data_IF_265971454454
#
_entry.id   IF_265971454454
#
_cell.length_a   1.000
_cell.length_b   1.000
_cell.length_c   1.000
_cell.angle_alpha   90.00
_cell.angle_beta   90.00
_cell.angle_gamma   90.00
#
_symmetry.space_group_name_H-M   'P 1'
#
loop_
_entity.id
_entity.type
_entity.pdbx_description
1 polymer ?
#
# COMPACT_ATOMS: atom_id res chain seq x y z
N UNK A 1 -16.85 -25.91 -6.07
CA UNK A 1 -17.92 -25.46 -5.32
C UNK A 1 -18.21 -23.77 -5.30
N UNK A 2 -19.33 -23.00 -5.32
CA UNK A 2 -18.94 -21.83 -5.20
C UNK A 2 -19.47 -21.57 -3.80
N UNK A 3 -19.56 -19.96 -3.38
CA UNK A 3 -19.92 -19.51 -2.08
C UNK A 3 -21.57 -20.10 -1.99
N UNK A 4 -22.23 -20.13 -2.82
CA UNK A 4 -23.71 -20.52 -2.29
C UNK A 4 -24.08 -21.53 -2.35
N UNK A 5 -22.79 -22.70 -2.24
CA UNK A 5 -22.58 -24.12 -2.39
C UNK A 5 -21.92 -24.62 -0.91
N UNK A 6 -21.18 -23.45 -0.50
CA UNK A 6 -19.91 -23.70 -0.04
C UNK A 6 -20.77 -23.46 1.75
N UNK A 7 -21.12 -22.32 1.67
CA UNK A 7 -21.60 -21.99 2.93
C UNK A 7 -22.86 -21.40 2.94
N UNK A 8 -23.50 -21.68 4.04
CA UNK A 8 -25.10 -22.04 4.87
C UNK A 8 -25.81 -20.48 4.87
N UNK A 9 -25.14 -19.37 5.08
CA UNK A 9 -25.11 -17.89 5.05
C UNK A 9 -23.41 -17.27 5.04
N UNK A 10 -24.09 -15.82 4.60
CA UNK A 10 -23.14 -15.13 4.26
C UNK A 10 -23.46 -13.67 5.06
N UNK A 11 -22.44 -13.17 5.66
CA UNK A 11 -22.17 -12.08 6.66
C UNK A 11 -21.57 -10.88 5.53
N UNK A 12 -21.64 -9.79 5.01
CA UNK A 12 -21.45 -8.53 4.65
C UNK A 12 -21.37 -7.58 5.28
N UNK A 13 -20.64 -7.09 5.67
CA UNK A 13 -19.89 -6.27 7.03
C UNK A 13 -19.61 -4.99 6.05
N UNK A 14 -20.49 -4.17 5.74
CA UNK A 14 -20.02 -2.26 5.64
C UNK A 14 -19.01 -1.50 6.85
N UNK A 15 -17.76 -1.20 6.52
CA UNK A 15 -16.88 -0.27 7.51
C UNK A 15 -17.32 0.75 7.82
N UNK A 16 -17.18 1.57 8.44
CA UNK A 16 -16.98 3.12 9.24
C UNK A 16 -16.33 2.94 10.03
N UNK A 17 -15.54 4.47 10.19
CA UNK A 17 -14.87 4.94 11.46
C UNK A 17 -15.60 4.84 12.73
N UNK A 18 -16.93 5.03 12.76
CA UNK A 18 -17.51 4.64 13.99
C UNK A 18 -18.22 3.63 14.21
N UNK A 19 -18.62 3.34 13.06
CA UNK A 19 -19.86 2.11 13.50
C UNK A 19 -19.63 0.88 12.40
N UNK A 20 -19.87 -0.45 12.04
CA UNK A 20 -19.75 -1.48 11.36
C UNK A 20 -21.52 -1.75 10.99
N UNK A 21 -21.60 -1.94 10.00
CA UNK A 21 -23.11 -2.40 9.43
C UNK A 21 -23.18 -3.69 8.58
N UNK A 22 -24.02 -4.66 9.09
CA UNK A 22 -23.43 -6.03 8.84
C UNK A 22 -25.04 -6.38 8.53
N UNK A 23 -24.67 -7.23 7.38
CA UNK A 23 -26.06 -7.75 6.23
C UNK A 23 -25.94 -9.74 6.75
N UNK A 24 -26.47 -10.04 7.65
CA UNK A 24 -26.53 -11.78 6.81
C UNK A 24 -27.80 -12.24 5.88
N UNK A 25 -27.14 -13.20 4.92
CA UNK A 25 -28.14 -13.36 3.93
C UNK A 25 -27.98 -14.68 4.22
N UNK A 26 -29.03 -15.65 3.56
CA UNK A 26 -29.14 -17.12 3.41
C UNK A 26 -28.48 -16.98 1.78
N UNK A 27 -27.28 -18.04 1.98
CA UNK A 27 -25.94 -18.02 0.95
C UNK A 27 -26.89 -18.84 -0.54
N UNK A 28 -28.38 -19.56 -0.25
CA UNK A 28 -28.61 -20.92 -1.10
C UNK A 28 -29.58 -19.63 -2.26
N UNK A 29 -30.46 -18.92 -1.29
CA UNK A 29 -31.15 -18.07 -2.43
C UNK A 29 -31.30 -16.47 -1.75
N UNK A 30 -30.34 -16.05 -1.48
CA UNK A 30 -29.92 -14.99 -1.29
C UNK A 30 -30.92 -13.61 -0.50
N UNK A 31 -31.51 -14.68 0.41
CA UNK A 31 -32.52 -14.06 1.33
C UNK A 31 -32.00 -12.86 2.35
N UNK A 32 -32.34 -11.94 2.72
CA UNK A 32 -31.86 -11.14 4.00
C UNK A 32 -32.36 -12.07 5.30
N UNK A 33 -31.13 -12.17 6.11
CA UNK A 33 -32.37 -13.18 7.15
C UNK A 33 -32.20 -11.96 8.59
N UNK A 34 -30.85 -11.05 8.68
CA UNK A 34 -30.88 -9.95 9.72
C UNK A 34 -29.83 -8.85 9.27
N UNK A 35 -29.95 -7.86 9.58
CA UNK A 35 -29.25 -6.68 9.87
C UNK A 35 -29.07 -6.27 11.40
N UNK A 36 -27.67 -5.74 11.64
CA UNK A 36 -27.66 -4.89 12.97
C UNK A 36 -26.20 -3.83 12.53
N UNK A 37 -26.08 -3.21 13.18
CA UNK A 37 -24.83 -1.57 13.49
C UNK A 37 -24.45 -2.09 14.84
N UNK A 38 -22.96 -2.15 14.64
CA UNK A 38 -22.21 -1.99 15.89
C UNK A 38 -21.02 -0.84 15.87
N UNK A 39 -20.62 -0.30 16.84
CA UNK A 39 -19.88 0.41 17.42
C UNK A 39 -18.09 -0.32 16.74
N UNK A 40 -17.54 0.14 16.02
CA UNK A 40 -16.12 0.27 15.65
C UNK A 40 -15.46 0.01 17.16
N UNK A 41 -15.61 -0.61 17.63
CA UNK A 41 -15.08 -0.81 18.85
C UNK A 41 -14.83 -2.53 19.46
N UNK A 42 -13.50 -2.62 20.44
CA UNK A 42 -13.14 -4.67 20.63
C UNK A 42 -14.77 -4.89 21.28
N UNK A 43 -15.53 -4.00 22.41
CA UNK A 43 -16.98 -4.74 22.92
C UNK A 43 -17.91 -4.32 21.43
N UNK A 44 -17.54 -3.72 21.23
CA UNK A 44 -18.48 -3.95 19.74
C UNK A 44 -18.53 -4.83 18.62
N UNK A 45 -17.29 -5.39 18.22
CA UNK A 45 -16.55 -6.40 17.85
C UNK A 45 -17.59 -7.47 18.62
N UNK A 46 -16.94 -7.63 19.73
CA UNK A 46 -17.09 -8.81 20.37
C UNK A 46 -19.24 -8.75 20.46
N UNK A 47 -19.80 -7.85 20.70
CA UNK A 47 -21.15 -7.98 20.51
C UNK A 47 -21.64 -8.69 19.02
N UNK A 48 -21.25 -7.82 17.94
CA UNK A 48 -21.09 -8.44 16.61
C UNK A 48 -20.85 -9.59 16.75
N UNK A 49 -20.15 -10.03 16.82
CA UNK A 49 -19.71 -11.73 16.74
C UNK A 49 -20.68 -12.68 17.94
N UNK A 50 -21.05 -12.22 18.87
CA UNK A 50 -22.44 -12.72 19.57
C UNK A 50 -23.43 -12.58 18.59
N UNK A 51 -23.88 -11.75 18.23
CA UNK A 51 -24.90 -11.69 17.46
C UNK A 51 -24.91 -12.27 16.22
N UNK A 52 -23.64 -12.83 15.40
CA UNK A 52 -23.58 -13.31 14.30
C UNK A 52 -23.83 -15.04 14.87
N UNK A 53 -23.30 -15.50 15.82
CA UNK A 53 -23.55 -16.56 16.22
C UNK A 53 -25.04 -16.73 16.91
N UNK A 54 -26.14 -15.80 16.82
CA UNK A 54 -27.41 -16.08 17.37
C UNK A 54 -27.82 -16.47 16.00
N UNK A 55 -27.74 -15.74 14.82
CA UNK A 55 -28.32 -15.79 13.47
C UNK A 55 -27.69 -17.14 12.95
N UNK A 56 -26.73 -18.12 13.09
CA UNK A 56 -25.91 -18.83 12.68
C UNK A 56 -25.53 -19.74 13.69
N UNK A 57 -26.47 -20.67 13.95
CA UNK A 57 -26.18 -21.62 14.76
C UNK A 57 -24.94 -23.02 14.57
N UNK A 58 -24.96 -22.97 12.58
CA UNK A 58 -24.60 -24.24 12.59
C UNK A 58 -22.94 -23.57 12.35
N UNK A 59 -22.42 -22.48 12.84
CA UNK A 59 -21.50 -21.84 12.32
C UNK A 59 -20.47 -22.06 11.07
N UNK A 60 -21.17 -22.72 9.74
CA UNK A 60 -21.23 -22.63 8.45
C UNK A 60 -21.29 -20.95 7.72
N UNK A 61 -20.46 -20.14 7.96
CA UNK A 61 -20.40 -18.75 7.63
C UNK A 61 -19.48 -18.20 7.04
N UNK A 62 -19.21 -17.35 6.00
CA UNK A 62 -18.29 -16.66 5.06
C UNK A 62 -18.70 -15.49 5.90
N UNK A 63 -17.90 -14.54 5.94
CA UNK A 63 -17.90 -12.53 6.19
C UNK A 63 -17.48 -11.98 5.04
N UNK A 64 -18.24 -11.51 4.05
CA UNK A 64 -17.87 -10.63 3.34
C UNK A 64 -17.47 -9.60 3.68
N UNK A 65 -15.80 -9.07 4.27
CA UNK A 65 -15.85 -7.28 4.61
C UNK A 65 -15.21 -6.22 3.72
N UNK A 66 -15.90 -5.11 3.99
CA UNK A 66 -15.03 -4.03 2.96
C UNK A 66 -14.35 -3.55 3.85
N UNK A 67 -12.95 -3.55 3.00
CA UNK A 67 -12.21 -2.40 3.53
C UNK A 67 -11.16 -3.03 4.63
N UNK A 68 -10.84 -4.91 4.64
CA UNK A 68 -10.33 -5.44 5.77
C UNK A 68 -8.78 -5.45 6.29
N UNK A 69 -8.10 -4.06 5.66
CA UNK A 69 -7.19 -3.48 6.05
C UNK A 69 -6.93 -1.91 6.07
N UNK A 70 -7.92 -0.75 6.56
CA UNK A 70 -8.54 0.32 7.13
C UNK A 70 -9.86 -0.35 8.13
N UNK A 71 -10.90 0.57 8.19
CA UNK A 71 -11.74 0.44 9.21
C UNK A 71 -12.47 -0.75 9.93
N UNK A 72 -12.67 -1.69 8.53
CA UNK A 72 -12.23 -3.78 8.70
C UNK A 72 -11.70 -3.97 9.72
N UNK A 73 -10.25 -3.57 9.60
CA UNK A 73 -9.16 -4.23 10.08
C UNK A 73 -9.74 -5.02 11.42
N UNK A 74 -9.98 -4.18 12.66
CA UNK A 74 -10.33 -4.31 13.86
C UNK A 74 -11.65 -5.45 13.97
N UNK A 75 -12.39 -5.40 12.84
CA UNK A 75 -13.50 -6.38 12.91
C UNK A 75 -13.39 -7.84 12.26
N UNK A 76 -12.17 -7.71 11.30
CA UNK A 76 -11.98 -8.67 10.29
C UNK A 76 -10.81 -9.67 11.75
N UNK A 77 -9.97 -8.84 12.11
CA UNK A 77 -9.37 -9.37 13.27
C UNK A 77 -9.91 -10.69 13.98
N UNK A 78 -11.50 -9.78 14.30
CA UNK A 78 -12.05 -10.87 15.83
C UNK A 78 -12.74 -11.58 14.84
N UNK A 79 -13.21 -11.41 13.72
CA UNK A 79 -13.85 -12.52 13.56
C UNK A 79 -13.21 -13.67 12.91
N UNK A 80 -11.69 -13.52 12.51
CA UNK A 80 -11.12 -14.82 12.65
C UNK A 80 -10.15 -15.46 13.98
N UNK A 81 -10.23 -14.51 14.58
CA UNK A 81 -9.67 -15.14 16.04
C UNK A 81 -11.15 -15.98 16.22
N UNK A 82 -12.20 -15.36 16.09
CA UNK A 82 -13.72 -16.66 16.03
C UNK A 82 -13.60 -17.60 15.46
N UNK A 83 -12.86 -17.68 14.53
CA UNK A 83 -12.87 -19.05 13.74
C UNK A 83 -13.71 -18.89 12.21
N UNK A 84 -14.51 -17.76 12.19
CA UNK A 84 -15.40 -17.35 10.78
C UNK A 84 -13.99 -16.71 9.78
N UNK A 85 -14.31 -17.59 8.56
CA UNK A 85 -14.06 -17.10 7.28
C UNK A 85 -14.51 -15.78 6.74
N UNK A 86 -13.01 -15.08 6.61
CA UNK A 86 -13.31 -13.93 6.24
C UNK A 86 -12.82 -13.64 4.81
N UNK A 87 -13.81 -13.20 3.71
CA UNK A 87 -13.31 -12.54 2.29
C UNK A 87 -13.14 -11.09 2.57
N UNK A 88 -12.10 -10.68 1.36
CA UNK A 88 -12.43 -9.02 1.15
C UNK A 88 -13.73 -8.86 0.22
N UNK A 89 -14.89 -8.10 0.51
CA UNK A 89 -15.70 -7.86 -0.21
C UNK A 89 -14.84 -6.87 -1.44
N UNK A 90 -15.36 -6.95 -2.80
CA UNK A 90 -15.28 -5.72 -3.68
C UNK A 90 -15.73 -5.02 -3.46
N UNK A 91 -15.93 -3.48 -3.51
CA UNK A 91 -16.85 -1.96 -3.69
C UNK A 91 -17.40 -2.31 -5.23
N UNK A 92 -18.79 -2.37 -5.06
CA UNK A 92 -19.46 -2.57 -6.55
C UNK A 92 -19.52 -1.31 -7.09
N UNK A 93 -18.77 -1.54 -8.36
CA UNK A 93 -19.10 0.11 -9.32
C UNK A 93 -20.13 0.22 -10.05
N UNK A 94 -20.63 1.25 -9.39
CA UNK A 94 -21.83 2.12 -10.50
C UNK A 94 -23.02 0.77 -10.64
N UNK A 95 -23.37 0.27 -9.98
CA UNK A 95 -24.51 -0.19 -10.00
C UNK A 95 -26.04 0.82 -8.94
N UNK A 96 -25.65 2.09 -8.29
CA UNK A 96 -25.41 2.90 -7.74
C UNK A 96 -27.34 3.26 -8.23
N UNK A 97 -27.73 3.38 -8.81
CA UNK A 97 -28.45 4.16 -10.04
C UNK A 97 -30.25 4.44 -9.27
N UNK A 98 -30.08 3.24 -8.54
CA UNK A 98 -31.99 3.02 -8.14
C UNK A 98 -32.08 3.14 -6.80
N UNK A 99 -31.51 2.99 -5.48
CA UNK A 99 -31.34 2.26 -4.21
C UNK A 99 -31.32 3.66 -3.14
N UNK A 100 -30.38 4.83 -3.58
CA UNK A 100 -30.49 6.02 -2.50
C UNK A 100 -28.78 5.36 -1.58
N UNK A 101 -27.95 6.02 -1.10
CA UNK A 101 -26.98 5.25 -0.13
C UNK A 101 -27.67 5.21 1.07
N UNK A 102 -27.27 3.37 1.64
CA UNK A 102 -27.78 3.58 2.89
C UNK A 102 -26.61 2.20 3.50
N UNK A 103 -25.98 2.46 4.41
CA UNK A 103 -25.05 1.38 4.87
C UNK A 103 -25.42 -0.22 4.98
N UNK A 104 -26.71 -0.21 4.94
CA UNK A 104 -27.52 -1.49 5.15
C UNK A 104 -27.14 -1.87 3.42
N UNK A 105 -27.61 -1.34 2.62
CA UNK A 105 -27.48 -1.49 1.04
C UNK A 105 -26.14 -1.93 1.06
N UNK A 106 -25.33 -1.47 1.32
CA UNK A 106 -23.48 -1.44 1.29
C UNK A 106 -23.12 -2.86 1.72
N UNK A 107 -23.60 -3.15 3.03
CA UNK A 107 -23.53 -4.64 3.54
C UNK A 107 -23.92 -5.68 2.87
N UNK A 108 -25.60 -5.52 2.58
CA UNK A 108 -26.20 -6.10 1.51
C UNK A 108 -25.14 -6.61 0.69
N UNK A 109 -25.14 -5.70 -0.32
CA UNK A 109 -24.14 -5.50 -1.18
C UNK A 109 -22.85 -6.71 -1.40
N UNK A 110 -22.08 -6.19 -0.45
CA UNK A 110 -21.19 -6.89 -0.06
C UNK A 110 -21.00 -8.29 0.51
N UNK A 111 -22.08 -8.79 0.90
CA UNK A 111 -22.68 -10.03 0.92
C UNK A 111 -22.57 -10.90 0.21
N UNK A 112 -23.97 -10.01 -1.10
CA UNK A 112 -23.95 -10.77 -2.84
C UNK A 112 -23.28 -10.82 -3.29
N UNK A 113 -22.38 -9.99 -3.46
CA UNK A 113 -21.06 -10.20 -4.01
C UNK A 113 -20.03 -11.33 -4.28
N UNK A 114 -19.86 -12.11 -3.38
CA UNK A 114 -19.18 -13.04 -3.01
C UNK A 114 -20.19 -14.56 -3.55
N UNK A 115 -21.21 -14.63 -3.41
CA UNK A 115 -22.72 -15.51 -3.70
C UNK A 115 -22.18 -16.50 -4.74
N UNK A 116 -21.54 -16.03 -5.83
CA UNK A 116 -21.23 -16.61 -7.10
C UNK A 116 -20.27 -16.70 -7.58
N UNK A 117 -18.98 -16.29 -6.61
CA UNK A 117 -17.48 -16.84 -6.42
C UNK A 117 -17.31 -18.53 -6.58
N UNK A 118 -16.62 -18.81 -7.03
CA UNK A 118 -15.65 -20.13 -6.49
C UNK A 118 -15.18 -19.94 -5.11
N UNK A 119 -15.30 -21.00 -4.35
CA UNK A 119 -14.53 -20.98 -2.90
C UNK A 119 -12.96 -20.73 -3.40
N UNK A 120 -12.79 -21.30 -4.06
CA UNK A 120 -11.13 -21.62 -4.30
C UNK A 120 -10.25 -20.19 -4.99
N UNK A 121 -11.38 -19.01 -5.24
CA UNK A 121 -11.45 -17.67 -5.61
C UNK A 121 -11.54 -16.66 -4.96
N UNK A 122 -12.24 -17.05 -3.96
CA UNK A 122 -12.61 -15.72 -3.13
C UNK A 122 -11.09 -14.87 -2.83
N UNK A 123 -11.43 -13.73 -2.57
CA UNK A 123 -10.33 -12.20 -1.96
C UNK A 123 -10.27 -12.92 -0.33
N UNK A 124 -8.76 -13.74 -0.37
CA UNK A 124 -8.08 -13.81 1.03
C UNK A 124 -7.80 -12.44 1.80
N UNK A 125 -7.95 -11.60 2.54
CA UNK A 125 -7.81 -10.42 3.21
C UNK A 125 -6.18 -10.98 3.53
N UNK A 126 -5.74 -9.64 3.48
CA UNK A 126 -3.87 -9.64 4.05
C UNK A 126 -3.32 -10.14 5.08
N UNK A 127 -2.96 -10.64 5.76
CA UNK A 127 -2.25 -11.30 7.26
C UNK A 127 -1.88 -9.87 7.64
N UNK A 128 -2.36 -9.71 8.81
CA UNK A 128 -2.07 -9.08 10.23
C UNK A 128 -1.23 -9.24 10.82
N UNK A 129 0.31 -9.05 10.91
CA UNK A 129 1.55 -9.33 11.50
C UNK A 129 2.78 -8.56 11.49
N UNK A 130 3.69 -8.92 11.16
CA UNK A 130 5.23 -8.11 10.55
C UNK A 130 4.77 -7.48 9.63
N UNK A 131 3.85 -7.90 8.40
CA UNK A 131 3.25 -6.95 7.37
C UNK A 131 2.21 -5.79 8.06
N UNK A 132 1.77 -5.77 9.24
CA UNK A 132 1.19 -4.78 9.93
C UNK A 132 2.47 -3.62 9.95
N UNK A 133 3.47 -3.70 10.86
CA UNK A 133 4.64 -3.28 10.99
C UNK A 133 4.98 -2.52 10.15
N UNK A 134 5.57 -3.66 9.03
CA UNK A 134 5.79 -2.71 7.21
C UNK A 134 5.10 -1.89 6.78
N UNK A 135 3.58 -1.73 6.74
CA UNK A 135 2.80 -0.97 6.48
C UNK A 135 3.09 0.28 7.76
N UNK A 136 2.78 0.25 8.70
CA UNK A 136 2.99 1.37 9.74
C UNK A 136 4.00 1.83 9.28
N UNK A 137 5.23 1.42 9.04
CA UNK A 137 6.67 2.05 8.90
C UNK A 137 6.61 2.75 7.50
N UNK A 138 6.16 1.96 6.54
CA UNK A 138 5.65 2.22 5.31
C UNK A 138 4.95 4.03 5.00
N UNK A 139 3.85 4.14 5.94
CA UNK A 139 3.14 5.37 5.85
C UNK A 139 3.62 6.33 6.79
N UNK A 140 4.31 6.27 7.75
CA UNK A 140 5.43 6.87 8.68
C UNK A 140 6.47 7.51 7.68
N UNK A 141 7.21 6.91 6.71
CA UNK A 141 8.38 6.87 6.23
C UNK A 141 7.43 7.99 4.84
N UNK A 142 6.79 7.44 4.51
CA UNK A 142 5.69 8.93 3.74
C UNK A 142 5.29 9.76 3.84
N UNK A 143 5.09 10.08 5.34
CA UNK A 143 4.81 11.25 5.56
C UNK A 143 5.83 12.29 6.28
N UNK A 144 7.32 11.42 6.29
CA UNK A 144 8.36 11.93 6.99
C UNK A 144 9.18 12.35 5.77
N UNK A 145 9.26 11.62 4.48
CA UNK A 145 9.59 12.25 3.33
C UNK A 145 8.75 13.33 2.89
N UNK A 146 7.68 13.37 2.60
CA UNK A 146 6.68 14.47 2.32
C UNK A 146 7.21 15.85 3.42
N UNK A 147 6.87 15.77 4.57
CA UNK A 147 7.63 16.94 5.18
C UNK A 147 8.94 17.42 5.19
N UNK A 148 9.77 16.50 4.97
CA UNK A 148 11.00 16.65 4.74
C UNK A 148 11.52 17.66 3.66
N UNK A 149 10.81 16.99 2.36
CA UNK A 149 10.90 17.84 1.39
C UNK A 149 10.14 18.92 1.51
N UNK A 150 8.53 18.99 1.80
CA UNK A 150 7.96 20.63 2.02
C UNK A 150 9.12 21.51 2.52
N UNK A 151 9.88 21.32 3.87
CA UNK A 151 10.58 22.10 5.17
C UNK A 151 11.68 22.71 3.79
N UNK A 152 12.37 21.65 2.81
CA UNK A 152 13.55 22.02 2.35
C UNK A 152 13.07 22.67 1.31
N UNK A 153 11.92 22.85 0.78
CA UNK A 153 11.32 23.64 -0.43
C UNK A 153 10.69 25.13 0.02
N UNK A 154 10.33 25.23 1.02
CA UNK A 154 10.02 26.21 1.99
C UNK A 154 11.14 27.20 2.99
N UNK A 155 12.29 26.23 3.12
CA UNK A 155 13.55 26.89 3.45
C UNK A 155 14.49 27.39 1.98
N UNK A 156 14.35 26.68 1.35
CA UNK A 156 14.72 27.43 -0.57
C UNK A 156 14.42 28.56 -0.80
N UNK A 157 12.77 28.36 -0.50
CA UNK A 157 12.11 29.48 -1.06
C UNK A 157 12.44 30.98 -0.35
N UNK A 158 12.25 30.58 1.07
CA UNK A 158 12.31 31.70 2.15
C UNK A 158 13.94 32.27 1.44
N UNK A 159 14.72 31.70 2.11
CA UNK A 159 16.32 32.53 1.15
C UNK A 159 16.87 32.31 -0.06
N UNK A 160 15.30 32.24 -1.05
CA UNK A 160 15.57 33.98 -2.11
C UNK A 160 14.93 34.61 -1.62
N UNK A 161 13.53 34.62 -1.31
CA UNK A 161 12.95 36.12 -0.60
C UNK A 161 13.70 36.78 -0.02
N UNK A 162 14.54 36.26 1.15
CA UNK A 162 15.32 37.05 1.73
C UNK A 162 17.24 36.73 1.50
N UNK A 163 17.54 37.68 1.00
CA UNK A 163 19.31 37.45 1.32
C UNK A 163 19.45 37.19 2.61
N UNK A 164 19.79 36.06 2.89
CA UNK A 164 20.86 35.85 4.21
C UNK A 164 22.12 34.96 4.23
N UNK A 165 22.66 35.56 2.96
CA UNK A 165 24.17 35.51 2.57
C UNK A 165 24.21 33.45 2.18
N UNK A 166 23.15 32.86 1.92
CA UNK A 166 23.32 31.89 1.38
C UNK A 166 22.67 31.86 -0.09
N UNK A 167 23.80 31.02 -0.62
CA UNK A 167 23.38 30.82 -2.30
C UNK A 167 22.41 29.43 -2.51
N UNK A 168 20.89 29.91 -2.51
CA UNK A 168 19.91 29.23 -2.80
C UNK A 168 19.63 29.82 -4.41
N UNK A 169 20.13 29.90 -5.23
CA UNK A 169 20.09 29.64 -6.92
C UNK A 169 19.38 28.36 -7.22
N UNK A 170 20.57 27.70 -6.48
CA UNK A 170 20.47 25.80 -6.47
C UNK A 170 19.66 25.21 -5.48
N UNK A 171 19.07 24.06 -5.74
CA UNK A 171 18.59 23.37 -4.65
C UNK A 171 19.51 23.46 -3.47
N UNK A 172 19.13 23.38 -2.12
CA UNK A 172 20.35 23.57 -1.06
C UNK A 172 20.79 22.70 -0.54
N UNK A 173 22.56 22.08 -0.43
CA UNK A 173 22.76 20.71 -0.04
C UNK A 173 23.02 20.61 1.46
N UNK A 174 23.47 19.52 1.86
CA UNK A 174 23.43 19.42 3.53
C UNK A 174 23.55 20.03 4.73
N UNK A 175 25.06 20.28 3.54
CA UNK A 175 26.30 21.42 3.85
C UNK A 175 25.29 23.02 4.41
N UNK A 176 25.16 23.44 3.55
CA UNK A 176 24.49 24.55 3.90
C UNK A 176 22.87 24.61 4.70
N UNK A 177 21.92 23.33 4.56
CA UNK A 177 21.21 22.69 5.80
C UNK A 177 22.12 22.58 7.21
N UNK A 178 22.90 22.64 7.18
CA UNK A 178 23.58 22.49 8.78
C UNK A 178 24.25 23.04 9.46
N UNK A 179 24.71 24.59 8.21
CA UNK A 179 25.12 25.92 8.59
C UNK A 179 23.90 26.79 9.19
N UNK A 180 22.69 26.59 8.60
CA UNK A 180 21.49 26.84 8.66
C UNK A 180 21.03 26.70 9.51
N UNK A 181 21.07 25.23 10.07
CA UNK A 181 20.80 25.19 11.51
C UNK A 181 21.35 25.07 12.77
N UNK A 182 22.20 25.67 12.80
CA UNK A 182 23.77 26.07 13.49
C UNK A 182 23.30 27.62 13.77
N UNK A 183 22.73 28.42 13.10
CA UNK A 183 22.76 29.76 13.25
C UNK A 183 22.56 30.42 14.40
N UNK A 184 22.84 30.81 15.20
CA UNK A 184 22.51 31.68 16.57
C UNK A 184 21.45 32.97 15.69
N UNK A 185 20.06 32.79 17.19
CA UNK A 185 19.46 33.46 16.73
C UNK A 185 19.25 34.52 17.88
N UNK A 186 19.40 36.19 18.12
CA UNK A 186 19.12 36.95 19.18
C UNK A 186 17.45 36.70 18.93
N UNK A 187 17.24 36.60 20.63
CA UNK A 187 15.73 36.71 20.73
C UNK A 187 15.13 38.34 21.28
N UNK A 188 16.17 39.26 20.91
CA UNK A 188 15.93 40.47 21.36
C UNK A 188 14.60 41.35 20.77
N UNK A 189 13.65 41.98 21.27
CA UNK A 189 12.31 42.10 20.58
C UNK A 189 12.91 43.27 19.84
N UNK A 190 13.37 43.11 18.66
CA UNK A 190 13.54 44.55 17.82
C UNK A 190 12.54 45.03 17.06
N UNK A 191 12.17 46.32 16.44
CA UNK A 191 11.26 46.91 16.01
C UNK A 191 11.35 46.06 14.50
N UNK A 192 10.16 45.69 13.46
CA UNK A 192 9.96 45.00 13.04
C UNK A 192 11.13 44.64 11.54
N UNK A 193 11.73 43.66 12.14
CA UNK A 193 13.30 43.15 11.62
C UNK A 193 13.26 41.89 10.56
N UNK A 194 12.56 42.08 9.39
CA UNK A 194 12.38 40.83 8.45
C UNK A 194 13.62 39.94 8.16
N UNK A 195 14.84 40.68 8.29
CA UNK A 195 15.90 39.40 8.39
C UNK A 195 15.91 38.56 9.76
N UNK A 196 15.77 39.50 10.44
CA UNK A 196 15.62 38.23 11.88
C UNK A 196 14.89 37.00 12.06
N UNK A 197 13.46 38.19 11.93
CA UNK A 197 12.31 36.80 11.64
C UNK A 197 12.60 35.83 10.48
N UNK A 198 12.98 36.11 9.24
CA UNK A 198 13.63 34.92 8.44
C UNK A 198 14.83 34.08 8.67
N UNK A 199 15.76 34.72 9.32
CA UNK A 199 16.58 34.10 10.08
C UNK A 199 16.26 32.88 10.75
N UNK A 200 15.63 33.02 11.73
CA UNK A 200 14.56 32.34 12.70
C UNK A 200 13.87 31.40 12.36
N UNK A 201 12.79 31.45 11.31
CA UNK A 201 12.33 30.56 10.77
C UNK A 201 12.66 29.78 9.26
N UNK A 202 14.45 30.34 8.85
CA UNK A 202 15.22 29.65 8.18
C UNK A 202 15.85 28.42 9.14
N UNK A 203 16.36 28.70 10.35
CA UNK A 203 16.76 27.93 11.47
C UNK A 203 15.64 26.57 12.08
N UNK A 204 14.70 26.84 11.63
CA UNK A 204 13.30 25.98 12.44
C UNK A 204 13.42 24.82 11.16
N UNK A 205 12.89 25.54 9.88
CA UNK A 205 13.09 24.65 8.64
C UNK A 205 13.90 23.40 8.52
N UNK A 206 15.62 24.14 9.00
CA UNK A 206 16.73 23.97 8.65
C UNK A 206 16.87 22.35 9.69
N UNK A 207 16.61 22.83 11.13
CA UNK A 207 16.47 21.62 11.87
C UNK A 207 15.58 20.89 12.00
N UNK A 208 14.12 20.76 11.42
CA UNK A 208 13.12 19.88 10.64
C UNK A 208 13.89 19.47 9.43
N UNK A 209 14.40 19.29 9.08
CA UNK A 209 14.80 18.67 7.99
C UNK A 209 16.01 17.90 8.19
N UNK A 210 17.09 17.99 9.31
CA UNK A 210 17.75 17.04 9.62
C UNK A 210 17.08 16.01 10.36
N UNK A 211 16.18 16.52 11.07
CA UNK A 211 15.41 15.91 12.66
C UNK A 211 14.52 14.67 11.66
N UNK A 212 13.98 15.39 10.11
CA UNK A 212 13.07 14.17 9.69
C UNK A 212 14.39 13.10 9.09
N UNK A 213 15.56 13.67 8.41
CA UNK A 213 16.72 12.86 7.66
C UNK A 213 16.81 11.49 8.89
N UNK A 214 17.30 11.67 10.06
CA UNK A 214 17.52 11.04 11.01
C UNK A 214 16.51 10.69 11.02
N UNK A 215 15.00 10.56 11.37
CA UNK A 215 13.81 9.21 11.26
C UNK A 215 13.89 8.67 10.72
N UNK A 216 13.91 9.67 9.00
CA UNK A 216 14.15 8.08 7.67
C UNK A 216 15.22 7.37 7.84
N UNK A 217 16.52 7.35 8.35
CA UNK A 217 17.46 6.51 8.51
C UNK A 217 17.45 5.37 9.56
N UNK A 218 16.56 5.50 10.57
CA UNK A 218 15.96 5.19 11.39
C UNK A 218 15.11 4.21 11.13
N UNK A 219 14.19 4.75 10.12
CA UNK A 219 12.90 3.98 9.87
C UNK A 219 13.55 2.84 8.79
N UNK A 220 14.37 3.44 7.77
CA UNK A 220 14.98 2.85 7.12
C UNK A 220 15.57 1.26 7.54
N UNK A 221 16.11 1.29 8.54
CA UNK A 221 16.79 0.68 9.67
C UNK A 221 15.83 -0.75 9.81
N UNK A 222 14.79 -0.21 10.58
CA UNK A 222 13.57 -0.71 10.99
C UNK A 222 13.67 -1.68 9.65
N UNK A 223 12.60 -1.23 8.74
CA UNK A 223 12.02 -1.86 7.79
C UNK A 223 13.31 -3.10 7.60
N UNK A 224 14.73 -2.75 7.30
CA UNK A 224 15.38 -3.49 7.14
C UNK A 224 15.54 -4.41 7.88
N UNK A 225 15.26 -4.52 9.20
CA UNK A 225 15.65 -5.95 10.40
C UNK A 225 13.59 -6.57 9.73
N UNK A 226 12.78 -6.03 9.76
CA UNK A 226 11.42 -6.48 9.74
C UNK A 226 11.67 -7.18 8.38
N UNK A 227 11.84 -6.55 7.05
CA UNK A 227 11.89 -7.26 5.76
C UNK A 227 12.60 -8.68 4.90
N UNK A 228 13.76 -8.94 6.35
CA UNK A 228 15.08 -9.37 6.55
C UNK A 228 14.58 -11.21 7.27
N UNK A 229 13.85 -10.53 8.12
CA UNK A 229 12.69 -11.46 9.18
C UNK A 229 11.36 -11.98 8.36
N UNK A 230 10.86 -11.39 7.62
CA UNK A 230 9.63 -11.63 7.17
C UNK A 230 9.64 -12.06 5.41
N UNK A 231 10.67 -11.84 4.95
CA UNK A 231 11.14 -12.19 3.69
C UNK A 231 12.50 -12.89 3.80
N UNK A 232 12.93 -13.47 4.45
CA UNK A 232 14.99 -14.44 4.02
C UNK A 232 15.26 -14.15 2.77
N UNK A 233 16.50 -13.79 2.06
CA UNK A 233 17.59 -13.75 0.97
C UNK A 233 16.45 -12.79 0.00
N UNK A 234 15.40 -11.87 0.32
CA UNK A 234 14.64 -11.05 -0.58
C UNK A 234 15.60 -9.60 -1.32
N UNK A 235 16.20 -9.56 -0.06
CA UNK A 235 17.47 -8.18 0.20
C UNK A 235 18.44 -7.92 -0.77
N UNK A 236 18.74 -9.60 -0.70
CA UNK A 236 19.99 -10.17 -1.70
C UNK A 236 19.99 -10.28 -3.12
N UNK A 237 18.52 -10.07 -3.40
CA UNK A 237 18.82 -9.82 -4.90
C UNK A 237 18.48 -8.19 -5.69
N UNK A 238 19.54 -8.03 -6.36
CA UNK A 238 20.13 -6.92 -6.95
C UNK A 238 19.05 -5.54 -6.97
N UNK A 239 19.31 -4.74 -6.57
CA UNK A 239 18.31 -3.81 -6.45
C UNK A 239 17.38 -3.84 -5.95
N UNK A 240 16.86 -4.56 -4.95
CA UNK A 240 15.95 -5.11 -4.05
C UNK A 240 16.44 -4.10 -2.56
N UNK A 241 16.10 -3.23 -2.39
CA UNK A 241 16.33 -2.36 -0.90
C UNK A 241 15.19 -2.77 0.28
N UNK A 242 15.71 -1.99 1.49
CA UNK A 242 14.50 -2.26 2.53
C UNK A 242 13.05 -1.87 1.97
N UNK A 243 12.95 -1.08 1.88
CA UNK A 243 11.87 -0.12 1.60
C UNK A 243 10.77 -0.78 0.40
N UNK A 244 11.45 -1.14 -0.80
CA UNK A 244 11.27 -1.87 -1.97
C UNK A 244 10.96 -3.73 -1.67
N UNK A 245 11.73 -4.12 -0.50
CA UNK A 245 10.89 -5.17 0.07
C UNK A 245 9.87 -5.01 1.15
N UNK A 246 9.97 -4.13 1.52
CA UNK A 246 8.92 -3.81 2.35
C UNK A 246 7.35 -3.64 1.80
N UNK A 247 7.43 -2.88 0.76
CA UNK A 247 6.56 -3.29 -0.60
C UNK A 247 5.83 -3.89 -0.70
N UNK A 248 7.09 -5.45 -1.31
CA UNK A 248 6.79 -6.17 -2.02
C UNK A 248 6.16 -7.38 -1.13
N UNK A 249 6.65 -7.57 0.12
CA UNK A 249 6.05 -8.29 1.01
C UNK A 249 4.50 -7.79 1.68
N UNK A 250 4.52 -6.88 1.86
CA UNK A 250 3.08 -5.90 1.99
C UNK A 250 1.66 -6.32 0.77
N UNK A 251 2.21 -6.17 -0.29
CA UNK A 251 1.31 -6.76 -1.36
C UNK A 251 1.28 -8.07 -1.45
N UNK A 252 2.16 -8.62 -1.62
CA UNK A 252 2.44 -10.50 -1.52
C UNK A 252 1.78 -10.99 -0.45
N UNK A 253 1.75 -10.36 0.50
CA UNK A 253 1.03 -10.61 1.61
C UNK A 253 1.77 -12.32 1.77
N UNK A 254 1.03 -12.99 1.93
CA UNK A 254 1.29 -14.31 2.50
C UNK A 254 1.09 -15.59 1.21
N UNK A 255 1.89 -16.70 1.68
CA UNK A 255 1.46 -17.60 0.40
C UNK A 255 0.29 -18.18 0.48
N UNK A 256 -0.15 -18.94 -0.93
CA UNK A 256 -1.25 -19.02 -1.43
C UNK A 256 -2.08 -18.16 -1.59
N UNK A 257 -2.24 -17.02 -1.22
CA UNK A 257 -2.63 -15.49 -1.51
C UNK A 257 -2.84 -15.22 -3.19
N UNK A 258 -1.64 -15.14 -3.58
CA UNK A 258 -1.12 -14.64 -4.70
C UNK A 258 -0.99 -16.31 -5.70
N UNK A 259 -1.82 -16.84 -6.57
CA UNK A 259 -2.19 -17.95 -6.75
C UNK A 259 -0.81 -18.32 -8.35
N UNK A 260 -0.51 -17.53 -8.60
CA UNK A 260 0.31 -17.22 -9.44
C UNK A 260 1.86 -16.36 -10.13
N UNK A 261 2.64 -16.45 -10.38
CA UNK A 261 3.44 -15.17 -11.13
C UNK A 261 2.81 -14.77 -11.69
N UNK A 262 1.91 -15.16 -13.28
CA UNK A 262 0.70 -14.07 -13.77
C UNK A 262 0.03 -13.01 -13.02
N UNK A 263 -0.41 -13.55 -11.87
CA UNK A 263 -0.87 -12.87 -10.86
C UNK A 263 -0.69 -11.79 -10.27
N UNK A 264 0.66 -12.41 -9.94
CA UNK A 264 1.42 -11.17 -9.34
C UNK A 264 1.54 -10.35 -9.89
N UNK A 265 2.63 -10.18 -11.08
CA UNK A 265 2.25 -9.08 -11.93
C UNK A 265 1.75 -8.77 -12.73
N UNK A 266 0.04 -8.89 -12.60
CA UNK A 266 -1.40 -8.59 -12.80
C UNK A 266 -1.72 -7.36 -11.90
N UNK A 267 -1.49 -7.42 -10.84
CA UNK A 267 -1.30 -6.66 -8.98
C UNK A 267 -0.50 -5.77 -9.00
N UNK A 268 0.94 -5.78 -9.78
CA UNK A 268 1.86 -4.94 -10.07
C UNK A 268 1.51 -4.09 -11.11
N UNK A 269 0.94 -4.53 -11.78
CA UNK A 269 0.38 -3.70 -12.94
C UNK A 269 1.92 -3.96 -13.86
N UNK A 270 2.80 -4.77 -14.03
CA UNK A 270 3.36 -5.12 -14.59
C UNK A 270 3.49 -6.33 -16.22
N UNK A 271 2.03 -6.72 -15.72
CA UNK A 271 2.00 -7.77 -16.79
C UNK A 271 1.38 -7.22 -18.21
N UNK A 272 2.12 -7.42 -19.03
CA UNK A 272 2.08 -7.03 -20.54
C UNK A 272 1.19 -7.17 -21.02
N UNK A 273 0.19 -5.61 -21.77
CA UNK A 273 -1.12 -5.78 -22.11
C UNK A 273 -1.33 -5.38 -23.58
N UNK A 274 -1.55 -6.54 -24.14
CA UNK A 274 -2.02 -6.02 -26.04
C UNK A 274 -2.63 -4.70 -25.96
N UNK A 275 -1.39 -3.98 -27.10
CA UNK A 275 -1.86 -2.45 -27.36
C UNK A 275 -1.64 -2.78 -28.86
N UNK A 276 -2.11 -3.59 -29.69
CA UNK A 276 -1.74 -3.25 -31.24
C UNK A 276 -2.65 -3.60 -31.87
N UNK A 277 -2.16 -2.69 -33.04
CA UNK A 277 -3.60 -2.09 -34.52
C UNK A 277 -2.67 -2.39 -35.48
N UNK A 278 -3.02 -3.76 -36.81
CA UNK A 278 -2.29 -3.78 -37.47
C UNK A 278 -0.75 -4.30 -37.18
N UNK A 279 -0.07 -4.25 -38.20
CA UNK A 279 1.58 -5.25 -38.06
C UNK A 279 2.54 -5.01 -36.73
N UNK A 280 2.44 -4.13 -35.94
CA UNK A 280 2.79 -3.72 -34.61
C UNK A 280 2.47 -4.42 -33.60
N UNK A 281 3.19 -5.16 -32.98
CA UNK A 281 3.35 -5.53 -31.84
C UNK A 281 3.74 -4.40 -30.72
N UNK A 282 2.50 -3.94 -29.76
CA UNK A 282 2.75 -3.32 -29.01
C UNK A 282 2.34 -3.82 -27.43
N UNK A 283 2.75 -3.76 -26.59
CA UNK A 283 2.13 -3.85 -25.42
C UNK A 283 2.24 -2.27 -24.86
N UNK A 284 1.10 -2.01 -23.93
CA UNK A 284 0.65 -1.25 -22.72
C UNK A 284 1.01 -1.16 -21.32
N UNK A 285 1.23 -0.56 -20.53
CA UNK A 285 1.24 -0.73 -19.00
C UNK A 285 -0.69 -0.81 -18.25
N UNK A 286 -0.60 -1.73 -18.26
CA UNK A 286 -1.93 -1.98 -16.67
C UNK A 286 -2.17 -0.74 -15.84
N UNK A 287 -2.93 0.55 -16.01
CA UNK A 287 -3.19 1.72 -15.01
C UNK A 287 -3.95 1.24 -13.36
N UNK A 288 -4.94 -0.23 -13.69
CA UNK A 288 -5.60 -0.83 -13.10
C UNK A 288 -4.72 -1.75 -11.46
N UNK A 289 -3.57 -1.65 -11.38
CA UNK A 289 -2.76 -2.63 -10.91
C UNK A 289 -2.32 -1.56 -9.09
N UNK A 290 -1.56 -1.85 -8.58
CA UNK A 290 -1.33 -1.28 -7.31
C UNK A 290 0.27 -0.79 -7.82
N UNK A 291 0.10 0.79 -7.79
CA UNK A 291 1.20 2.00 -8.00
C UNK A 291 2.16 1.82 -6.95
N UNK A 292 1.99 1.19 -5.73
CA UNK A 292 2.96 1.25 -4.88
C UNK A 292 3.90 0.18 -5.43
N UNK A 293 3.23 -1.09 -5.59
CA UNK A 293 4.53 -2.00 -6.22
C UNK A 293 5.02 -1.86 -7.52
N UNK A 294 3.81 -1.28 -8.73
CA UNK A 294 4.72 -1.38 -9.88
C UNK A 294 5.88 -0.01 -9.75
N UNK A 295 5.68 1.16 -8.28
CA UNK A 295 6.77 1.69 -8.33
C UNK A 295 7.94 1.08 -7.61
N UNK A 296 8.33 0.17 -6.83
CA UNK A 296 8.64 -0.68 -6.25
C UNK A 296 9.87 -1.57 -7.39
N UNK A 297 8.88 -2.13 -8.54
CA UNK A 297 9.49 -1.96 -9.36
C UNK A 297 10.42 -1.30 -10.27
N UNK A 298 9.81 -0.03 -10.53
CA UNK A 298 10.52 0.61 -11.22
C UNK A 298 11.47 0.81 -10.38
N UNK A 299 11.86 1.49 -9.26
CA UNK A 299 13.16 1.81 -8.64
C UNK A 299 14.44 0.15 -9.02
N UNK A 300 13.53 -0.65 -8.14
CA UNK A 300 14.96 -2.10 -8.37
C UNK A 300 14.93 -2.03 -10.10
N UNK A 301 14.44 -1.49 -11.07
CA UNK A 301 14.91 -1.91 -12.63
C UNK A 301 15.77 -0.62 -12.49
N UNK A 302 15.72 0.42 -12.22
CA UNK A 302 16.69 1.73 -12.06
C UNK A 302 17.71 1.25 -11.54
N UNK A 303 18.05 0.96 -10.37
CA UNK A 303 19.39 0.56 -9.54
C UNK A 303 19.85 -0.37 -10.44
N UNK A 304 19.23 -1.39 -11.19
CA UNK A 304 19.48 -2.65 -11.37
C UNK A 304 20.57 -1.67 -13.04
N UNK A 305 19.87 -1.06 -13.97
CA UNK A 305 19.96 -0.59 -15.10
C UNK A 305 21.74 0.21 -14.33
N UNK A 306 21.93 1.08 -13.39
CA UNK A 306 23.28 1.20 -13.22
C UNK A 306 24.27 0.00 -12.39
N UNK A 307 23.95 -0.63 -11.49
CA UNK A 307 24.85 -1.44 -11.07
C UNK A 307 24.88 -2.58 -11.17
N UNK A 308 23.98 -3.37 -11.90
CA UNK A 308 23.98 -4.59 -12.48
C UNK A 308 24.41 -4.97 -13.82
N UNK A 309 25.70 -5.62 -13.89
CA UNK A 309 26.18 -5.86 -14.82
C UNK A 309 25.42 -6.49 -15.96
N UNK A 310 24.96 -7.74 -15.77
CA UNK A 310 23.83 -8.50 -16.58
C UNK A 310 22.68 -7.39 -17.26
N UNK A 311 22.41 -7.16 -16.03
CA UNK A 311 20.78 -6.09 -16.65
C UNK A 311 21.40 -5.23 -17.72
N UNK A 312 23.06 -4.25 -17.90
CA UNK A 312 23.63 -3.10 -18.60
C UNK A 312 23.61 -3.97 -19.94
N UNK A 313 24.08 -5.43 -19.91
CA UNK A 313 24.05 -6.44 -21.55
C UNK A 313 22.94 -6.36 -21.92
N UNK A 314 22.01 -6.81 -21.03
CA UNK A 314 20.61 -6.93 -21.84
C UNK A 314 20.07 -5.67 -22.22
N UNK A 315 20.15 -4.47 -21.70
CA UNK A 315 20.00 -2.78 -22.12
C UNK A 315 20.10 -2.67 -23.23
N UNK A 316 21.98 -3.04 -23.46
CA UNK A 316 22.44 -2.33 -24.49
C UNK A 316 22.08 -3.78 -25.84
N UNK A 317 21.98 -4.64 -25.90
CA UNK A 317 21.64 -5.81 -26.53
C UNK A 317 20.06 -5.51 -27.00
N UNK A 318 19.42 -4.87 -26.14
CA UNK A 318 17.69 -4.60 -26.70
C UNK A 318 17.88 -3.12 -27.31
N UNK A 319 18.65 -2.10 -26.95
CA UNK A 319 18.95 -1.00 -27.68
C UNK A 319 19.51 -1.40 -28.89
N UNK A 320 20.43 -1.90 -29.44
CA UNK A 320 20.79 -3.01 -30.79
C UNK A 320 19.73 -3.13 -31.56
N UNK A 321 18.77 -3.98 -30.90
CA UNK A 321 17.62 -4.59 -31.44
C UNK A 321 16.44 -3.43 -31.66
N UNK A 322 16.56 -1.96 -31.57
CA UNK A 322 15.96 -0.74 -32.00
C UNK A 322 14.83 -0.62 -30.69
N UNK A 323 14.87 -1.37 -29.87
CA UNK A 323 13.97 -1.21 -28.79
C UNK A 323 14.04 -0.22 -28.09
N UNK A 324 12.91 0.26 -27.54
CA UNK A 324 12.88 2.22 -26.72
C UNK A 324 13.47 1.54 -25.02
N UNK A 325 13.90 2.53 -24.79
CA UNK A 325 14.58 2.55 -23.16
C UNK A 325 12.87 2.28 -22.43
N UNK A 326 11.41 3.06 -22.65
CA UNK A 326 10.63 2.44 -22.18
C UNK A 326 10.01 0.73 -22.27
N UNK A 327 9.96 0.22 -23.56
CA UNK A 327 9.90 -1.15 -23.60
C UNK A 327 10.59 -1.77 -23.31
N UNK A 328 12.51 -1.46 -22.90
CA UNK A 328 13.43 -2.16 -22.45
C UNK A 328 13.07 -2.09 -20.75
N UNK A 329 12.02 -1.09 -20.05
CA UNK A 329 12.24 -1.37 -18.64
C UNK A 329 11.15 -2.10 -18.47
N UNK A 330 10.00 -2.07 -19.19
CA UNK A 330 9.09 -2.85 -19.27
C UNK A 330 9.16 -4.66 -19.04
N UNK A 331 10.01 -4.85 -20.18
CA UNK A 331 10.83 -6.12 -19.65
C UNK A 331 11.54 -6.52 -18.59
N UNK A 332 12.22 -5.65 -18.25
CA UNK A 332 13.01 -5.84 -16.84
C UNK A 332 11.88 -5.93 -16.06
N UNK A 333 10.52 -4.95 -15.34
CA UNK A 333 9.73 -5.43 -14.97
C UNK A 333 9.50 -6.32 -14.39
N UNK A 334 8.79 -7.11 -15.54
CA UNK A 334 8.34 -8.65 -15.89
C UNK A 334 9.84 -9.49 -15.38
N UNK A 335 10.80 -9.23 -16.06
CA UNK A 335 11.89 -10.05 -15.25
C UNK A 335 12.17 -10.67 -13.83
N UNK A 336 11.75 -9.03 -13.01
CA UNK A 336 11.98 -8.70 -11.65
C UNK A 336 11.14 -8.91 -10.98
N UNK A 337 9.98 -8.68 -11.88
CA UNK A 337 8.73 -9.56 -10.71
C UNK A 337 8.58 -10.88 -10.74
N UNK A 338 8.82 -11.73 -12.32
CA UNK A 338 9.16 -13.40 -11.92
C UNK A 338 10.13 -13.88 -10.72
N UNK A 339 11.53 -13.11 -10.53
CA UNK A 339 12.19 -13.26 -9.68
C UNK A 339 12.32 -13.32 -8.05
N UNK A 340 11.29 -11.93 -7.83
CA UNK A 340 10.92 -11.83 -6.40
C UNK A 340 9.80 -12.79 -6.65
N UNK A 341 8.89 -13.24 -7.28
CA UNK A 341 8.05 -14.46 -6.77
C UNK A 341 8.46 -15.47 -6.63
N UNK A 342 9.50 -15.79 -6.99
CA UNK A 342 10.22 -16.97 -6.81
C UNK A 342 10.36 -17.59 -5.77
N UNK A 343 11.70 -16.03 -5.12
CA UNK A 343 12.39 -15.53 -3.82
C UNK A 343 11.08 -16.04 -2.70
N UNK A 344 10.10 -14.98 -3.07
CA UNK A 344 8.55 -15.39 -2.19
C UNK A 344 8.16 -16.30 -1.83
N UNK A 345 8.02 -17.52 -2.61
CA UNK A 345 7.54 -18.91 -3.08
C UNK A 345 8.61 -19.80 -2.37
N UNK A 346 10.02 -19.65 -2.74
CA UNK A 346 10.68 -20.50 -2.14
C UNK A 346 11.63 -20.47 -0.21
N UNK A 347 10.89 -18.94 -0.29
CA UNK A 347 11.24 -18.83 1.23
C UNK A 347 10.03 -19.19 2.04
N UNK A 348 9.22 -19.46 1.55
CA UNK A 348 8.05 -19.66 2.43
C UNK A 348 7.58 -21.79 2.93
#
# INVERSE_FOLDING_TARGET
MIVAEAFEQVVGVDTHARTHTFCVIDAHNGAVLAVATFPNTSPGHRRALSWIRRQSPAMNVLAAVEGTSSYGAGVTAALRAAGIEVTEARPVGRRRDRAGKSDVIDAELAARSVLGVQRERIPVPRQSSEREDLRILLAARRLLDQQRTANRNALTALLRTVDLGIDARKPLHDNQIRVIAAWRINHKPAARNTHAVARQESRRLARAVLEHTLQLQDNHQQLRALAAHAAPGLQELSGVGPVTAAIIICAYSHHGRIRSEAAFAALGGVAPLPASSGNTTRHRLSRAGDRQLNRAFDIIVRSRMISDPTTRSYVARRTAEGMSTRETRRCLKRYVCRSVFRQLHAAA
#
